data_IF_562308639702
#
_entry.id   IF_562308639702
#
_cell.length_a   1.000
_cell.length_b   1.000
_cell.length_c   1.000
_cell.angle_alpha   90.00
_cell.angle_beta   90.00
_cell.angle_gamma   90.00
#
_symmetry.space_group_name_H-M   'P 1'
#
loop_
_entity.id
_entity.type
_entity.pdbx_description
1 polymer ?
#
# COMPACT_ATOMS: atom_id res chain seq x y z
N UNK A 1 -20.24 8.44 -10.83
CA UNK A 1 -19.07 7.01 -11.48
C UNK A 1 -18.82 6.93 -10.12
N UNK A 2 -17.85 5.40 -10.01
CA UNK A 2 -17.12 4.96 -9.05
C UNK A 2 -15.46 5.56 -9.96
N UNK A 3 -14.58 5.89 -8.95
CA UNK A 3 -13.17 5.83 -9.04
C UNK A 3 -12.70 5.10 -8.10
N UNK A 4 -11.16 4.41 -8.84
CA UNK A 4 -10.41 3.69 -7.73
C UNK A 4 -8.72 4.87 -8.03
N UNK A 5 -8.74 4.83 -6.76
CA UNK A 5 -7.48 6.30 -6.21
C UNK A 5 -6.45 5.53 -5.38
N UNK A 6 -5.67 5.42 -5.91
CA UNK A 6 -3.84 4.77 -5.37
C UNK A 6 -3.23 6.40 -4.87
N UNK A 7 -3.13 6.19 -3.60
CA UNK A 7 -2.12 6.99 -2.74
C UNK A 7 -0.53 6.55 -2.87
N UNK A 8 -0.13 7.15 -3.47
CA UNK A 8 1.49 6.54 -3.07
C UNK A 8 2.53 8.05 -2.40
N UNK A 9 3.24 7.74 -1.08
CA UNK A 9 3.32 8.38 -0.68
C UNK A 9 4.91 7.82 0.18
N UNK A 10 6.02 8.58 0.00
CA UNK A 10 7.43 8.50 0.93
C UNK A 10 6.73 7.97 2.59
N UNK A 11 7.93 7.13 2.85
CA UNK A 11 7.81 6.55 4.52
C UNK A 11 8.87 7.39 4.89
N UNK A 12 8.96 7.43 6.23
CA UNK A 12 9.49 7.54 7.54
C UNK A 12 9.64 6.98 8.37
N UNK A 13 11.09 6.63 9.04
CA UNK A 13 11.29 5.91 10.39
C UNK A 13 11.40 6.86 11.46
N UNK A 14 10.70 6.02 12.79
CA UNK A 14 10.82 7.15 13.79
C UNK A 14 11.99 6.86 14.52
N UNK A 15 12.09 7.17 15.70
CA UNK A 15 13.21 7.10 16.60
C UNK A 15 13.16 5.79 17.45
N UNK A 16 11.98 5.45 17.52
CA UNK A 16 11.64 3.60 17.51
C UNK A 16 12.02 2.65 16.55
N UNK A 17 12.28 3.50 15.33
CA UNK A 17 12.08 2.22 14.45
C UNK A 17 11.26 1.74 13.41
N UNK A 18 9.97 2.55 13.57
CA UNK A 18 8.78 2.31 13.40
C UNK A 18 8.98 2.96 11.67
N UNK A 19 8.20 2.34 10.97
CA UNK A 19 8.00 2.95 9.46
C UNK A 19 6.42 3.64 9.22
N UNK A 20 6.50 4.49 9.02
CA UNK A 20 5.09 4.81 8.58
C UNK A 20 5.10 5.92 7.72
N UNK A 21 3.85 6.19 6.98
CA UNK A 21 3.96 7.61 5.73
C UNK A 21 4.28 8.53 6.57
N UNK A 22 4.93 9.74 5.24
CA UNK A 22 5.92 10.88 5.83
C UNK A 22 4.75 11.73 5.68
N UNK A 23 4.35 12.58 6.97
CA UNK A 23 3.25 13.50 7.04
C UNK A 23 4.22 14.63 7.13
N UNK A 24 3.85 15.66 7.02
CA UNK A 24 4.10 16.90 6.73
C UNK A 24 3.62 17.96 7.84
N UNK A 25 4.34 18.78 8.95
CA UNK A 25 3.79 19.13 10.15
C UNK A 25 3.53 18.51 11.68
N UNK A 26 4.54 18.63 12.81
CA UNK A 26 4.39 17.73 13.64
C UNK A 26 2.85 17.36 14.59
N UNK A 27 2.38 18.97 14.23
CA UNK A 27 0.76 18.31 14.40
C UNK A 27 -0.35 17.23 13.70
N UNK A 28 -0.13 17.45 12.97
CA UNK A 28 -0.58 16.56 11.92
C UNK A 28 0.05 15.39 12.05
N UNK A 29 1.12 14.90 12.11
CA UNK A 29 1.42 13.64 12.55
C UNK A 29 0.95 12.90 14.36
N UNK A 30 0.73 14.21 15.00
CA UNK A 30 0.56 13.57 16.34
C UNK A 30 -0.99 13.18 16.26
N UNK A 31 -1.98 13.63 15.18
CA UNK A 31 -3.32 13.48 15.28
C UNK A 31 -3.83 12.33 14.39
N UNK A 32 -3.20 12.47 13.34
CA UNK A 32 -3.63 11.16 12.00
C UNK A 32 -2.52 10.42 12.30
N UNK A 33 -3.14 9.12 12.16
CA UNK A 33 -2.44 7.80 11.49
C UNK A 33 -3.17 7.66 10.17
N UNK A 34 -2.82 8.01 8.86
CA UNK A 34 -3.19 7.76 7.60
C UNK A 34 -3.80 6.37 7.38
N UNK A 35 -2.49 5.96 7.35
CA UNK A 35 -3.05 4.34 7.38
C UNK A 35 -3.67 3.73 8.28
N UNK A 36 -4.39 4.45 9.32
CA UNK A 36 -5.62 3.78 9.79
C UNK A 36 -6.80 3.40 9.14
N UNK A 37 -6.91 4.33 8.10
CA UNK A 37 -8.07 4.69 7.28
C UNK A 37 -7.80 3.68 6.44
N UNK A 38 -7.11 3.12 6.08
CA UNK A 38 -7.04 1.80 4.80
C UNK A 38 -7.13 1.02 4.77
N UNK A 39 -7.75 0.00 4.27
CA UNK A 39 -7.69 -1.60 4.84
C UNK A 39 -6.38 -2.55 4.06
N UNK A 40 -6.20 -1.64 2.57
CA UNK A 40 -4.85 -1.80 2.04
C UNK A 40 -3.80 -0.95 2.16
N UNK A 41 -2.91 -1.70 2.74
CA UNK A 41 -1.17 -0.34 2.80
C UNK A 41 -0.03 -1.53 2.48
N UNK A 42 0.70 -1.48 0.78
CA UNK A 42 1.99 -1.71 0.64
C UNK A 42 2.70 -0.85 0.77
N UNK A 43 4.10 -1.47 1.27
CA UNK A 43 5.29 -0.47 0.73
C UNK A 43 6.25 -0.95 0.40
N UNK A 44 6.77 0.09 -0.48
CA UNK A 44 8.00 -0.58 -1.77
C UNK A 44 9.25 -0.73 -0.29
N UNK A 45 9.89 -1.87 -0.97
CA UNK A 45 11.18 -2.21 -0.32
C UNK A 45 12.01 -2.59 -1.27
N UNK A 46 13.61 -2.66 -1.23
CA UNK A 46 15.21 -3.13 -1.82
C UNK A 46 15.33 -4.14 -0.80
N UNK A 47 15.11 -5.20 -1.74
CA UNK A 47 15.73 -6.78 -0.88
C UNK A 47 16.90 -7.59 -1.83
N UNK A 48 18.18 -7.25 -1.65
CA UNK A 48 19.29 -7.71 -2.75
C UNK A 48 19.14 -7.26 -3.87
N UNK A 49 18.82 -5.91 -4.44
CA UNK A 49 18.91 -4.84 -5.49
C UNK A 49 17.55 -5.10 -5.93
N UNK A 50 16.48 -6.01 -5.38
CA UNK A 50 14.71 -6.53 -6.52
C UNK A 50 14.16 -5.04 -5.53
N UNK A 51 13.15 -4.64 -6.41
CA UNK A 51 12.59 -3.61 -5.89
C UNK A 51 10.81 -4.19 -5.61
N UNK A 52 10.54 -4.03 -4.71
CA UNK A 52 9.45 -5.29 -3.98
C UNK A 52 7.95 -4.35 -3.41
N UNK A 53 7.20 -4.62 -3.36
CA UNK A 53 6.04 -4.38 -2.13
C UNK A 53 5.47 -5.04 -1.42
N UNK A 54 6.16 -4.91 0.37
CA UNK A 54 5.41 -5.84 1.20
C UNK A 54 3.87 -5.37 1.02
N UNK A 55 3.15 -7.17 1.41
CA UNK A 55 1.89 -7.17 1.52
C UNK A 55 1.49 -7.28 2.57
N UNK A 56 2.42 -7.75 3.76
CA UNK A 56 1.52 -7.63 5.23
C UNK A 56 2.93 -7.31 6.00
N UNK A 57 2.29 -6.89 7.51
CA UNK A 57 3.21 -6.35 8.33
C UNK A 57 4.28 -7.18 8.83
N UNK A 58 5.74 -6.51 8.94
CA UNK A 58 6.81 -7.26 9.55
C UNK A 58 6.89 -6.87 11.42
N UNK A 59 6.07 -6.71 11.56
CA UNK A 59 5.95 -5.89 13.02
C UNK A 59 6.40 -4.54 13.27
N UNK A 60 7.19 -3.98 12.62
CA UNK A 60 7.59 -2.72 12.50
C UNK A 60 6.76 -1.24 11.15
N UNK A 61 6.18 -1.98 10.61
CA UNK A 61 5.21 -1.20 9.37
C UNK A 61 3.78 -1.32 9.99
N UNK A 62 2.57 -0.19 8.96
CA UNK A 62 1.82 -0.60 8.98
C UNK A 62 1.05 -1.25 7.86
N UNK A 63 1.75 -2.19 7.22
CA UNK A 63 1.48 -2.89 6.24
C UNK A 63 0.65 -4.19 6.22
N UNK A 64 -0.44 -4.04 5.67
CA UNK A 64 -1.47 -4.83 5.41
C UNK A 64 -2.48 -4.78 4.79
N UNK A 65 -2.85 -6.14 3.89
CA UNK A 65 -3.62 -6.48 3.08
C UNK A 65 -5.11 -7.75 3.47
N UNK A 66 -6.18 -7.58 2.99
CA UNK A 66 -6.91 -8.69 3.24
C UNK A 66 -6.42 -10.36 2.99
N UNK A 67 -7.02 -10.84 4.54
CA UNK A 67 -6.49 -12.43 3.87
C UNK A 67 -6.62 -12.76 2.83
N UNK A 68 -5.59 -13.02 2.26
CA UNK A 68 -5.83 -14.43 1.01
C UNK A 68 -6.36 -13.23 -0.21
N UNK A 69 -5.45 -12.03 -0.16
CA UNK A 69 -6.00 -11.22 -1.18
C UNK A 69 -4.26 -11.57 -1.99
N UNK A 70 -3.39 -11.75 -1.52
CA UNK A 70 -1.64 -12.18 -1.49
C UNK A 70 -1.00 -13.12 -1.06
N UNK A 71 -0.84 -13.97 -2.30
CA UNK A 71 0.02 -15.50 -1.85
C UNK A 71 1.10 -15.08 -1.19
N UNK A 72 1.78 -13.66 -1.65
CA UNK A 72 3.06 -13.73 -1.28
C UNK A 72 3.46 -12.60 -0.15
N UNK A 73 4.07 -12.64 0.99
CA UNK A 73 4.53 -11.69 1.97
C UNK A 73 5.44 -10.31 0.89
N UNK A 74 5.58 -10.66 -0.39
CA UNK A 74 6.77 -9.91 -1.09
C UNK A 74 6.08 -10.13 -2.89
N UNK A 75 5.74 -9.33 -3.40
CA UNK A 75 5.60 -9.41 -4.72
C UNK A 75 6.14 -8.14 -5.97
N UNK A 76 5.90 -8.15 -6.62
CA UNK A 76 6.85 -7.40 -7.53
C UNK A 76 6.20 -6.16 -7.81
N UNK A 77 7.19 -4.60 -7.68
CA UNK A 77 6.76 -3.14 -7.74
C UNK A 77 5.91 -3.37 -8.71
N UNK A 78 4.74 -3.86 -9.02
CA UNK A 78 4.26 -3.22 -10.19
C UNK A 78 2.92 -3.04 -9.80
N UNK A 79 2.10 -1.94 -10.05
CA UNK A 79 0.80 -1.34 -9.42
C UNK A 79 -0.31 -1.94 -10.26
N UNK A 80 -0.26 -2.17 -11.88
CA UNK A 80 -0.64 -2.85 -12.56
C UNK A 80 -1.11 -4.40 -11.75
N UNK A 81 -0.87 -5.45 -11.61
CA UNK A 81 -0.99 -5.95 -10.88
C UNK A 81 -1.52 -6.14 -9.35
N UNK A 82 -1.01 -5.25 -8.82
CA UNK A 82 -1.62 -4.96 -7.35
C UNK A 82 -3.14 -4.68 -7.72
N UNK A 83 -4.08 -3.83 -8.55
CA UNK A 83 -4.82 -3.21 -9.35
C UNK A 83 -5.62 -4.71 -9.72
N UNK A 84 -5.11 -5.06 -10.56
CA UNK A 84 -5.58 -6.34 -10.91
C UNK A 84 -6.24 -7.74 -10.07
N UNK A 85 -5.20 -7.39 -9.10
CA UNK A 85 -5.31 -8.25 -7.79
C UNK A 85 -6.33 -8.09 -7.10
N UNK A 86 -6.40 -6.70 -6.51
CA UNK A 86 -7.55 -5.91 -6.05
C UNK A 86 -8.80 -6.37 -6.66
N UNK A 87 -8.84 -5.96 -8.06
CA UNK A 87 -10.52 -6.12 -8.22
C UNK A 87 -10.62 -7.64 -8.61
N UNK A 88 -10.00 -8.65 -8.88
CA UNK A 88 -10.30 -10.08 -8.36
C UNK A 88 -10.79 -9.90 -7.16
N UNK A 89 -9.91 -9.84 -6.26
CA UNK A 89 -10.90 -10.40 -4.78
C UNK A 89 -11.74 -9.73 -4.63
N UNK A 90 -12.13 -8.16 -4.59
CA UNK A 90 -13.43 -7.65 -4.82
C UNK A 90 -14.45 -7.82 -5.61
N UNK A 91 -14.25 -9.28 -6.85
CA UNK A 91 -15.06 -9.03 -8.16
C UNK A 91 -15.38 -7.66 -8.96
N UNK A 92 -14.32 -6.88 -8.73
CA UNK A 92 -14.95 -5.52 -9.72
C UNK A 92 -14.48 -5.82 -10.93
N UNK A 93 -15.30 -5.48 -12.30
CA UNK A 93 -15.14 -5.61 -13.60
C UNK A 93 -14.14 -4.48 -13.70
N UNK A 94 -13.22 -4.58 -14.17
CA UNK A 94 -12.40 -3.86 -15.08
C UNK A 94 -13.25 -2.64 -16.06
N UNK A 95 -14.21 -1.75 -16.05
CA UNK A 95 -14.20 -1.07 -17.59
C UNK A 95 -13.06 -0.36 -17.84
N UNK A 96 -11.94 -0.92 -18.44
CA UNK A 96 -11.16 -0.43 -19.44
C UNK A 96 -11.66 0.67 -20.28
N UNK A 97 -12.00 2.25 -19.82
CA UNK A 97 -12.36 3.37 -20.66
C UNK A 97 -11.56 3.02 -22.04
N UNK A 98 -12.58 2.46 -22.94
CA UNK A 98 -11.71 2.66 -24.18
C UNK A 98 -11.99 4.45 -24.54
N UNK A 99 -10.52 5.17 -24.66
CA UNK A 99 -10.90 6.36 -24.78
C UNK A 99 -11.06 6.48 -26.38
N UNK A 100 -11.87 6.98 -26.75
CA UNK A 100 -12.01 7.55 -28.25
C UNK A 100 -11.05 8.39 -28.35
#
# INVERSE_FOLDING_TARGET
ENRRVYILAHTQTDDFGNIRMKTVGKMVDQVIVPESYFTIVLRATVNNGNYLFSTQSNGRDCCKSPIDMFSDTFIENDLKSVDETICAYYGITSTKRVDQ
#
